data_IF_512274387184
#
_entry.id   IF_512274387184
#
_cell.length_a   1.000
_cell.length_b   1.000
_cell.length_c   1.000
_cell.angle_alpha   90.00
_cell.angle_beta   90.00
_cell.angle_gamma   90.00
#
_symmetry.space_group_name_H-M   'P 1'
#
loop_
_entity.id
_entity.type
_entity.pdbx_description
1 polymer ?
#
# COMPACT_ATOMS: atom_id res chain seq x y z
N UNK A 1 7.25 -22.09 -4.02
CA UNK A 1 8.38 -21.14 -3.29
C UNK A 1 8.44 -19.96 -3.34
N UNK A 2 8.74 -19.17 -2.75
CA UNK A 2 9.52 -17.89 -3.47
C UNK A 2 9.89 -17.67 -1.46
N UNK A 3 11.62 -17.55 -2.07
CA UNK A 3 12.81 -16.83 -1.29
C UNK A 3 12.29 -15.34 -0.88
N UNK A 4 12.28 -14.96 0.39
CA UNK A 4 11.86 -13.56 0.79
C UNK A 4 13.09 -13.12 0.97
N UNK A 5 14.23 -13.33 0.71
CA UNK A 5 15.97 -12.44 1.36
C UNK A 5 16.17 -11.01 0.63
N UNK A 6 15.64 -10.75 0.03
CA UNK A 6 15.96 -8.81 -0.33
C UNK A 6 14.28 -8.32 -0.43
N UNK A 7 14.61 -6.92 -0.27
CA UNK A 7 13.32 -5.95 -0.76
C UNK A 7 12.40 -6.08 -2.22
N UNK A 8 13.29 -6.58 -2.93
CA UNK A 8 12.75 -6.96 -4.44
C UNK A 8 11.96 -8.29 -4.42
N UNK A 9 12.32 -9.41 -3.59
CA UNK A 9 11.52 -10.28 -3.42
C UNK A 9 10.65 -10.20 -2.63
N UNK A 10 10.92 -9.58 -1.71
CA UNK A 10 9.64 -8.93 -0.75
C UNK A 10 8.58 -8.84 -1.57
N UNK A 11 8.88 -7.34 -1.77
CA UNK A 11 8.18 -6.51 -2.51
C UNK A 11 7.20 -7.85 -4.45
N UNK A 12 7.94 -8.29 -4.92
CA UNK A 12 7.27 -9.16 -5.55
C UNK A 12 6.26 -10.42 -5.54
N UNK A 13 6.68 -11.16 -4.34
CA UNK A 13 6.19 -12.15 -3.92
C UNK A 13 4.72 -11.55 -3.09
N UNK A 14 4.61 -10.35 -2.68
CA UNK A 14 2.94 -10.05 -1.93
C UNK A 14 2.67 -9.23 -3.19
N UNK A 15 3.20 -8.38 -4.39
CA UNK A 15 2.49 -7.97 -5.60
C UNK A 15 1.86 -9.06 -6.45
N UNK A 16 2.44 -10.33 -6.32
CA UNK A 16 1.84 -11.85 -7.02
C UNK A 16 0.31 -11.56 -7.01
N UNK A 17 0.01 -11.80 -5.33
CA UNK A 17 -1.46 -11.70 -5.02
C UNK A 17 -2.49 -10.87 -5.55
N UNK A 18 -2.10 -9.79 -6.28
CA UNK A 18 -3.12 -8.54 -7.22
C UNK A 18 -2.91 -9.12 -8.61
N UNK A 19 -2.22 -10.58 -8.55
CA UNK A 19 -2.62 -11.41 -10.17
C UNK A 19 -4.45 -11.68 -10.36
N UNK A 20 -5.00 -11.62 -11.48
CA UNK A 20 -6.11 -12.24 -11.73
C UNK A 20 -6.37 -13.76 -11.28
N UNK A 21 -5.09 -14.46 -11.66
CA UNK A 21 -4.78 -15.85 -11.05
C UNK A 21 -3.38 -15.79 -10.51
N UNK A 22 -3.47 -15.75 -8.93
CA UNK A 22 -2.36 -15.97 -8.57
C UNK A 22 -1.53 -16.80 -8.39
N UNK A 23 -0.11 -17.11 -8.23
CA UNK A 23 0.39 -18.42 -7.95
C UNK A 23 0.23 -18.78 -6.67
N UNK A 24 0.44 -18.28 -5.78
CA UNK A 24 -0.13 -18.63 -4.34
C UNK A 24 -1.57 -17.83 -3.96
N UNK A 25 -2.62 -18.81 -4.23
CA UNK A 25 -3.40 -18.05 -3.89
C UNK A 25 -4.17 -18.58 -2.53
N UNK A 26 -4.47 -17.51 -1.94
CA UNK A 26 -5.21 -17.64 -0.33
C UNK A 26 -6.11 -17.80 -0.36
N UNK A 27 -7.21 -17.97 -1.60
CA UNK A 27 -8.58 -18.26 -1.37
C UNK A 27 -8.58 -19.81 -1.66
N UNK A 28 -8.05 -20.69 -0.89
CA UNK A 28 -7.91 -22.24 -1.18
C UNK A 28 -7.94 -22.56 0.18
N UNK A 29 -9.30 -23.32 0.43
CA UNK A 29 -10.42 -23.44 1.49
C UNK A 29 -9.62 -25.13 1.92
N UNK A 30 -8.93 -25.81 0.96
CA UNK A 30 -8.34 -26.99 1.31
C UNK A 30 -7.13 -26.65 2.26
N UNK A 31 -6.06 -25.54 2.23
CA UNK A 31 -5.14 -25.58 2.96
C UNK A 31 -5.14 -24.59 3.42
N UNK A 32 -5.82 -23.90 4.05
CA UNK A 32 -6.22 -22.41 4.67
C UNK A 32 -5.27 -21.88 5.36
N UNK A 33 -4.84 -20.58 5.41
CA UNK A 33 -3.97 -20.19 6.37
C UNK A 33 -4.49 -19.34 7.08
N UNK A 34 -3.78 -20.04 8.45
CA UNK A 34 -4.28 -19.20 9.50
C UNK A 34 -3.68 -17.71 10.22
N UNK A 35 -3.97 -16.97 10.81
CA UNK A 35 -3.26 -15.43 11.34
C UNK A 35 -4.26 -15.24 12.27
N UNK A 36 -3.70 -14.14 12.81
CA UNK A 36 -4.77 -13.58 14.03
C UNK A 36 -5.82 -12.79 13.50
N UNK A 37 -6.88 -12.64 13.68
CA UNK A 37 -8.11 -11.87 13.75
C UNK A 37 -8.06 -10.98 14.80
N UNK A 38 -8.05 -9.62 14.07
CA UNK A 38 -8.44 -8.26 14.91
C UNK A 38 -9.80 -7.83 14.38
N UNK A 39 -10.61 -7.61 15.28
CA UNK A 39 -11.75 -7.03 15.01
C UNK A 39 -11.48 -5.49 13.85
N UNK A 40 -11.97 -5.84 12.91
CA UNK A 40 -11.88 -4.25 12.27
C UNK A 40 -12.97 -3.99 11.68
N UNK A 41 -13.43 -2.93 11.71
CA UNK A 41 -14.68 -2.69 10.87
C UNK A 41 -14.86 -3.01 9.04
N UNK A 42 -15.61 -2.72 8.11
CA UNK A 42 -15.56 -2.93 6.60
C UNK A 42 -14.67 -1.84 6.48
N UNK A 43 -13.61 -2.45 4.60
CA UNK A 43 -13.15 -1.81 4.21
C UNK A 43 -14.28 -0.50 3.47
N UNK A 44 -13.88 0.72 3.79
CA UNK A 44 -14.65 2.05 2.93
C UNK A 44 -13.85 2.33 1.75
N UNK A 45 -14.75 2.88 0.92
CA UNK A 45 -14.05 3.35 -0.51
C UNK A 45 -15.79 4.29 -0.06
N UNK A 46 -15.07 5.88 -0.29
CA UNK A 46 -16.28 7.27 -0.36
C UNK A 46 -15.97 7.93 -1.17
N UNK A 47 -16.07 9.25 -1.25
CA UNK A 47 -15.98 9.89 -1.87
C UNK A 47 -15.30 10.98 -1.40
N UNK A 48 -14.13 11.89 -1.78
CA UNK A 48 -13.66 13.00 -1.08
C UNK A 48 -14.25 13.57 -0.52
N UNK A 49 -13.14 15.00 0.35
CA UNK A 49 -13.89 16.08 0.81
C UNK A 49 -14.51 16.76 -0.19
N UNK A 50 -13.65 17.14 -1.53
CA UNK A 50 -14.00 17.56 -2.99
C UNK A 50 -15.46 17.15 -3.37
N UNK A 51 -15.81 15.97 -3.24
CA UNK A 51 -17.23 14.98 -3.90
C UNK A 51 -16.38 14.17 -5.27
N UNK A 52 -14.96 14.70 -4.94
CA UNK A 52 -14.40 13.34 -5.75
C UNK A 52 -14.46 12.10 -6.04
N UNK A 53 -14.46 11.23 -6.85
CA UNK A 53 -14.95 9.88 -6.67
C UNK A 53 -13.49 8.55 -6.41
N UNK A 54 -13.78 8.20 -4.99
CA UNK A 54 -12.61 6.77 -5.16
C UNK A 54 -12.62 6.10 -6.15
N UNK A 55 -10.63 6.10 -7.07
CA UNK A 55 -11.03 4.88 -7.86
C UNK A 55 -9.91 3.81 -7.34
N UNK A 56 -9.89 2.18 -7.20
CA UNK A 56 -9.29 1.60 -6.80
C UNK A 56 -9.75 0.37 -8.10
N UNK A 57 -8.80 -0.37 -8.42
CA UNK A 57 -8.34 -1.30 -9.43
C UNK A 57 -7.22 -2.09 -9.19
N UNK A 58 -7.30 -3.41 -9.59
CA UNK A 58 -6.13 -4.48 -9.36
C UNK A 58 -5.70 -4.30 -7.66
N UNK A 59 -6.10 -3.81 -6.47
CA UNK A 59 -5.76 -3.85 -5.39
C UNK A 59 -6.04 -4.47 -4.32
N UNK A 60 -5.82 -5.26 -3.05
CA UNK A 60 -6.14 -5.86 -1.68
C UNK A 60 -6.74 -4.32 -1.23
N UNK A 61 -7.59 -4.32 -0.86
CA UNK A 61 -8.27 -3.65 0.73
C UNK A 61 -8.65 -4.80 2.00
N UNK A 62 -7.99 -4.43 3.10
CA UNK A 62 -7.96 -4.40 4.32
C UNK A 62 -9.47 -4.39 5.11
N UNK A 63 -9.63 -4.88 5.98
CA UNK A 63 -11.01 -4.04 6.68
C UNK A 63 -9.90 -2.93 7.74
N UNK A 64 -10.84 -2.07 8.04
CA UNK A 64 -10.84 -0.99 8.64
C UNK A 64 -10.14 0.26 7.78
N UNK A 65 -9.56 -0.39 6.20
CA UNK A 65 -9.34 0.50 5.75
C UNK A 65 -9.91 1.27 4.76
N UNK A 66 -9.19 2.73 4.94
CA UNK A 66 -10.86 3.98 4.17
C UNK A 66 -9.59 4.62 3.13
N UNK A 67 -10.55 4.22 1.88
CA UNK A 67 -10.30 5.31 0.44
C UNK A 67 -11.34 6.63 0.26
N UNK A 68 -11.09 7.67 0.63
CA UNK A 68 -11.89 8.76 0.08
C UNK A 68 -11.22 9.67 -0.40
N UNK A 69 -11.61 9.57 -1.77
CA UNK A 69 -11.70 10.61 -2.92
C UNK A 69 -10.11 10.31 -3.61
N UNK A 70 -9.61 9.41 -3.04
CA UNK A 70 -8.41 8.79 -3.79
C UNK A 70 -7.84 7.33 -4.86
N UNK A 71 -7.13 7.76 -5.44
CA UNK A 71 -6.45 6.35 -6.26
C UNK A 71 -5.99 5.45 -6.05
N UNK A 72 -6.23 4.86 -5.82
CA UNK A 72 -5.27 2.92 -5.52
C UNK A 72 -5.53 1.87 -6.80
N UNK A 73 -4.33 1.81 -6.87
CA UNK A 73 -3.88 1.40 -8.23
C UNK A 73 -2.70 0.24 -8.00
N UNK A 74 -2.72 -1.22 -8.43
CA UNK A 74 -2.13 -2.51 -8.47
C UNK A 74 -1.77 -2.47 -6.92
N UNK A 75 -2.31 -2.12 -5.87
CA UNK A 75 -1.87 -2.06 -4.47
C UNK A 75 -2.48 -2.74 -3.58
N UNK A 76 -1.44 -3.26 -2.01
CA UNK A 76 -1.91 -3.72 -1.19
C UNK A 76 -2.10 -2.76 0.18
N UNK A 77 -3.31 -2.68 0.84
CA UNK A 77 -3.66 -1.91 1.49
C UNK A 77 -4.13 -2.27 3.02
N UNK A 78 -3.22 -2.15 3.89
CA UNK A 78 -3.20 -3.31 5.20
C UNK A 78 -4.29 -2.52 5.92
N UNK A 79 -4.52 -3.42 7.16
CA UNK A 79 -5.69 -2.68 8.14
C UNK A 79 -5.25 -1.40 8.42
N UNK A 80 -6.70 -0.29 8.85
CA UNK A 80 -6.54 1.09 8.84
C UNK A 80 -5.98 1.94 8.51
N UNK A 81 -5.34 1.98 7.03
CA UNK A 81 -4.71 2.60 6.25
C UNK A 81 -5.67 3.52 5.81
N UNK A 82 -5.35 4.62 6.12
CA UNK A 82 -6.36 6.26 5.68
C UNK A 82 -6.03 6.75 4.18
N UNK A 83 -6.44 6.94 3.44
CA UNK A 83 -6.15 7.27 2.17
C UNK A 83 -7.11 8.90 1.52
N UNK A 84 -6.34 9.84 1.60
CA UNK A 84 -7.13 11.14 1.60
C UNK A 84 -7.00 11.30 -0.06
N UNK A 85 -8.65 12.39 -0.06
CA UNK A 85 -8.76 12.86 -1.32
C UNK A 85 -7.66 13.25 -2.56
N UNK A 86 -7.56 13.21 -3.61
CA UNK A 86 -6.54 13.43 -4.77
C UNK A 86 -5.20 12.70 -4.77
N UNK A 87 -5.25 11.73 -3.91
CA UNK A 87 -3.67 10.94 -3.28
C UNK A 87 -3.94 10.62 -4.46
N UNK A 88 -2.46 9.26 -4.67
CA UNK A 88 -2.12 8.26 -5.69
C UNK A 88 -1.72 7.44 -5.46
N UNK A 89 -1.63 5.84 -4.99
CA UNK A 89 -0.75 4.85 -4.55
C UNK A 89 -1.03 3.98 -5.58
N UNK A 90 0.45 3.69 -6.49
CA UNK A 90 0.58 2.84 -7.57
C UNK A 90 1.27 1.58 -6.59
N UNK A 91 1.29 0.51 -7.72
CA UNK A 91 2.27 -0.51 -7.57
C UNK A 91 2.72 -0.53 -5.58
N UNK A 92 2.06 -0.40 -4.44
CA UNK A 92 2.75 0.11 -3.11
C UNK A 92 1.71 -1.07 -2.42
N UNK A 93 2.71 -1.28 -1.27
CA UNK A 93 2.18 -1.72 -0.13
C UNK A 93 2.10 -0.76 0.93
N UNK A 94 1.15 -0.66 1.36
CA UNK A 94 0.58 -0.11 2.77
C UNK A 94 0.47 -0.58 4.18
N UNK A 95 0.88 -0.78 4.98
CA UNK A 95 1.41 -1.28 6.74
C UNK A 95 0.14 -0.93 6.63
N UNK A 96 -0.14 -1.12 8.37
CA UNK A 96 -1.03 -1.11 9.28
C UNK A 96 -1.18 0.66 9.77
N UNK A 97 -1.74 1.25 9.68
CA UNK A 97 -1.93 2.78 10.31
C UNK A 97 -1.52 3.49 9.26
N UNK A 98 -1.03 3.32 8.19
CA UNK A 98 -0.55 4.33 7.19
C UNK A 98 -1.48 5.23 7.03
N UNK A 99 -1.06 6.89 7.17
CA UNK A 99 -2.04 7.87 6.22
C UNK A 99 -1.01 8.20 5.24
N UNK A 100 -2.45 8.39 4.28
CA UNK A 100 -1.59 8.88 3.12
C UNK A 100 -2.85 10.38 2.91
N UNK A 101 -1.83 11.73 3.30
CA UNK A 101 -2.31 13.14 3.12
C UNK A 101 -2.44 13.63 1.71
N UNK A 102 -3.65 14.23 1.50
CA UNK A 102 -4.03 14.73 0.16
C UNK A 102 -3.40 15.22 -0.99
N UNK A 103 -3.82 14.70 -1.74
CA UNK A 103 -2.37 14.92 -3.11
C UNK A 103 -1.10 14.21 -3.22
N UNK A 104 -0.89 13.26 -2.12
CA UNK A 104 0.21 13.01 -2.05
C UNK A 104 0.28 11.73 -3.37
N UNK A 105 1.67 11.57 -3.55
CA UNK A 105 1.46 10.29 -4.81
C UNK A 105 2.84 9.68 -4.52
N UNK A 106 2.41 7.99 -4.19
CA UNK A 106 2.99 6.83 -3.96
C UNK A 106 3.08 5.95 -4.91
N UNK A 107 4.57 6.21 -5.31
CA UNK A 107 4.60 4.86 -6.73
C UNK A 107 5.70 3.74 -6.07
N UNK A 108 5.26 2.64 -6.42
CA UNK A 108 6.44 1.43 -6.05
C UNK A 108 7.16 1.55 -4.88
N UNK A 109 6.58 1.61 -3.58
CA UNK A 109 6.64 1.79 -2.01
C UNK A 109 6.24 1.20 -1.60
N UNK A 110 7.06 0.29 -0.43
CA UNK A 110 6.73 -0.50 0.56
C UNK A 110 6.41 0.87 1.88
N UNK A 111 5.91 0.76 2.33
CA UNK A 111 5.23 2.06 3.25
C UNK A 111 4.92 0.92 5.12
N UNK A 112 6.30 1.49 5.54
CA UNK A 112 5.96 0.72 6.83
C UNK A 112 4.49 1.45 8.13
N UNK A 113 4.69 0.58 9.29
CA UNK A 113 3.32 0.67 9.87
C UNK A 113 3.29 2.01 10.42
N UNK A 114 1.89 2.61 10.65
CA UNK A 114 2.13 4.12 11.57
C UNK A 114 2.70 5.30 10.69
N UNK A 115 3.30 4.96 9.23
CA UNK A 115 3.67 6.14 8.77
C UNK A 115 2.68 7.04 8.46
N UNK A 116 2.50 8.66 8.37
CA UNK A 116 2.18 9.67 7.73
C UNK A 116 2.94 10.46 6.90
N UNK A 117 2.27 10.04 5.72
CA UNK A 117 2.50 11.31 3.92
C UNK A 117 2.14 12.17 4.24
N UNK A 118 2.62 13.10 4.50
CA UNK A 118 2.52 14.38 4.52
C UNK A 118 1.29 14.95 2.92
N UNK A 119 0.26 15.76 3.08
CA UNK A 119 -0.36 15.90 1.97
C UNK A 119 1.16 16.71 0.33
N UNK A 120 0.71 16.48 -0.48
CA UNK A 120 1.31 16.83 -1.83
C UNK A 120 2.77 16.07 -2.25
N UNK A 121 3.09 15.43 -1.10
CA UNK A 121 4.24 14.62 -1.12
C UNK A 121 4.51 13.49 -1.91
N UNK A 122 5.30 13.50 -3.00
CA UNK A 122 6.04 12.81 -4.30
C UNK A 122 7.17 11.80 -3.62
N UNK A 123 6.40 10.52 -3.74
CA UNK A 123 7.45 9.51 -3.56
C UNK A 123 7.60 8.32 -4.57
N UNK A 124 8.75 7.69 -5.24
CA UNK A 124 8.60 6.73 -6.15
C UNK A 124 8.65 7.21 -7.37
N UNK A 125 9.24 8.44 -7.66
CA UNK A 125 9.34 9.39 -8.81
C UNK A 125 11.10 9.94 -9.27
N UNK A 126 11.58 10.03 -7.85
CA UNK A 126 12.90 10.28 -8.51
C UNK A 126 13.92 9.55 -7.44
N UNK A 127 14.42 8.28 -8.20
CA UNK A 127 14.98 7.55 -7.34
C UNK A 127 16.50 8.12 -6.71
N UNK A 128 16.98 9.54 -7.37
CA UNK A 128 18.19 9.90 -6.29
C UNK A 128 17.96 10.69 -5.22
N UNK A 129 16.72 11.41 -5.58
CA UNK A 129 16.16 11.76 -4.06
C UNK A 129 15.54 11.47 -3.25
N UNK A 130 15.13 9.83 -3.71
CA UNK A 130 14.50 9.00 -2.62
C UNK A 130 15.45 8.23 -1.94
N UNK A 131 16.84 7.50 -2.31
CA UNK A 131 17.58 7.51 -1.95
C UNK A 131 18.37 8.20 -0.74
N UNK A 132 18.41 9.82 -1.00
CA UNK A 132 19.19 10.50 0.44
C UNK A 132 18.11 10.30 1.41
N UNK A 133 16.80 9.86 1.65
CA UNK A 133 15.92 9.77 2.36
C UNK A 133 15.59 8.72 2.87
N UNK A 134 15.77 7.91 2.30
CA UNK A 134 14.76 6.05 2.25
C UNK A 134 16.35 4.81 1.99
N UNK A 135 15.81 3.82 2.36
CA UNK A 135 16.34 2.91 1.59
C UNK A 135 15.55 2.30 0.44
N UNK A 136 16.52 2.37 -1.08
CA UNK A 136 16.02 2.04 -2.08
C UNK A 136 16.33 0.78 -2.93
N UNK A 137 15.88 -0.09 -3.31
CA UNK A 137 16.20 -1.52 -3.69
C UNK A 137 16.92 -1.16 -4.65
N UNK A 138 17.59 -2.54 -5.49
CA UNK A 138 18.19 -2.43 -6.97
C UNK A 138 16.88 -2.29 -7.82
N UNK A 139 15.68 -3.08 -7.50
CA UNK A 139 14.71 -2.47 -9.07
C UNK A 139 13.93 -1.36 -8.05
N UNK A 140 14.44 -0.23 -7.63
CA UNK A 140 13.80 1.25 -7.02
C UNK A 140 12.55 0.87 -6.60
N UNK A 141 12.24 0.10 -5.69
CA UNK A 141 11.54 -0.50 -4.75
C UNK A 141 11.85 0.81 -3.22
N UNK A 142 11.15 1.58 -2.93
CA UNK A 142 11.68 3.13 -2.01
C UNK A 142 10.45 2.09 -0.23
N UNK A 143 11.74 1.81 0.48
CA UNK A 143 11.11 1.57 1.99
C UNK A 143 11.26 2.73 2.25
N UNK A 144 10.14 3.00 3.32
CA UNK A 144 9.56 4.08 4.29
C UNK A 144 9.75 3.45 5.68
N UNK A 145 10.56 4.00 6.44
CA UNK A 145 11.12 3.31 7.80
C UNK A 145 9.30 3.52 8.92
N UNK A 146 8.98 2.52 9.72
CA UNK A 146 8.08 2.37 10.76
C UNK A 146 8.20 3.84 11.62
N UNK A 147 6.94 5.08 11.67
CA UNK A 147 6.97 5.93 12.15
C UNK A 147 7.32 7.18 12.18
N UNK A 148 8.03 7.13 10.43
CA UNK A 148 8.36 8.16 9.91
C UNK A 148 7.27 9.26 9.89
N UNK A 149 7.61 10.29 10.04
CA UNK A 149 6.74 11.75 10.10
C UNK A 149 7.75 12.72 8.95
N UNK A 150 6.96 12.55 7.98
CA UNK A 150 7.65 13.23 6.52
C UNK A 150 7.42 15.08 6.94
#
# INVERSE_FOLDING_TARGET
>A
WRDVGTIDSYYEANMDLLAPVPVFNLYNDKWPVFTSHESHPPAKVSRGAGGEPSFVDGSLLSNGSIVSGGHVEGSIVAPDVIIHHDSHVTGSILFPGVKVGPGARINRCIVDKNVVIPPGVRIGYDLEADRQRFTVSDRGIVVIPKGYVL
#
